data_IF_723074161853
#
_entry.id   IF_723074161853
#
_cell.length_a   1.000
_cell.length_b   1.000
_cell.length_c   1.000
_cell.angle_alpha   90.00
_cell.angle_beta   90.00
_cell.angle_gamma   90.00
#
_symmetry.space_group_name_H-M   'P 1'
#
loop_
_entity.id
_entity.type
_entity.pdbx_description
1 polymer ?
#
# COMPACT_ATOMS: atom_id res chain seq x y z
N UNK A 1 -21.67 2.26 -29.11
CA UNK A 1 -20.76 2.12 -29.89
C UNK A 1 -19.25 2.76 -28.92
N UNK A 2 -18.69 1.70 -28.03
CA UNK A 2 -17.54 1.20 -28.50
C UNK A 2 -16.51 2.29 -28.81
N UNK A 3 -15.26 2.58 -28.11
CA UNK A 3 -14.05 1.18 -27.75
C UNK A 3 -13.16 1.36 -26.73
N UNK A 4 -13.19 -0.14 -26.01
CA UNK A 4 -12.69 -0.96 -24.92
C UNK A 4 -10.93 -0.76 -25.55
N UNK A 5 -10.28 -0.05 -24.66
CA UNK A 5 -8.56 0.02 -24.59
C UNK A 5 -8.53 -1.26 -23.61
N UNK A 6 -8.37 -2.32 -23.99
CA UNK A 6 -7.84 -3.47 -23.32
C UNK A 6 -5.96 -3.61 -23.38
N UNK A 7 -5.39 -2.76 -22.44
CA UNK A 7 -4.07 -2.86 -22.08
C UNK A 7 -3.90 -4.13 -21.18
N UNK A 8 -2.70 -4.91 -21.79
CA UNK A 8 -3.04 -6.29 -20.93
C UNK A 8 -1.78 -5.66 -20.14
N UNK A 9 -2.31 -5.52 -18.48
CA UNK A 9 -1.27 -5.28 -17.09
C UNK A 9 -1.78 -6.21 -16.03
N UNK A 10 -1.00 -6.35 -15.38
CA UNK A 10 -1.19 -7.09 -13.71
C UNK A 10 -2.36 -6.49 -12.98
N UNK A 11 -3.57 -6.99 -12.71
CA UNK A 11 -5.25 -6.27 -12.79
C UNK A 11 -4.70 -5.58 -10.46
N UNK A 12 -4.43 -4.51 -11.37
CA UNK A 12 -4.35 -3.97 -9.36
C UNK A 12 -5.47 -4.15 -8.73
N UNK A 13 -5.24 -4.66 -7.64
CA UNK A 13 -6.34 -5.24 -6.23
C UNK A 13 -7.26 -4.74 -6.40
N UNK A 14 -7.68 -3.25 -6.62
CA UNK A 14 -8.19 -2.20 -6.81
C UNK A 14 -9.81 -2.08 -7.99
N UNK A 15 -9.71 -3.32 -8.99
CA UNK A 15 -10.41 -3.40 -9.59
C UNK A 15 -11.78 -4.43 -9.29
N UNK A 16 -11.01 -5.15 -8.48
CA UNK A 16 -12.17 -6.25 -7.65
C UNK A 16 -13.06 -5.81 -6.46
N UNK A 17 -12.62 -4.83 -6.15
CA UNK A 17 -12.90 -4.08 -4.62
C UNK A 17 -13.95 -3.27 -5.46
N UNK A 18 -13.96 -2.57 -6.57
CA UNK A 18 -14.52 -1.25 -7.07
C UNK A 18 -14.31 0.00 -6.40
N UNK A 19 -12.91 0.04 -5.72
CA UNK A 19 -12.82 1.04 -5.03
C UNK A 19 -12.12 2.08 -6.26
N UNK A 20 -12.41 2.77 -6.85
CA UNK A 20 -11.72 4.46 -6.74
C UNK A 20 -10.59 4.65 -6.79
N UNK A 21 -9.59 4.84 -6.97
CA UNK A 21 -8.63 5.38 -7.12
C UNK A 21 -7.60 6.27 -7.80
N UNK A 22 -6.49 7.09 -7.27
CA UNK A 22 -5.89 7.78 -8.02
C UNK A 22 -4.18 7.16 -7.50
N UNK A 23 -3.73 7.34 -8.63
CA UNK A 23 -2.75 6.98 -8.49
C UNK A 23 -1.27 8.43 -8.22
N UNK A 24 -0.65 8.40 -7.79
CA UNK A 24 0.53 9.20 -7.29
C UNK A 24 -0.55 10.81 -7.27
N UNK A 25 -1.35 10.71 -6.72
CA UNK A 25 -1.98 12.32 -6.38
C UNK A 25 -1.10 13.60 -5.82
N UNK A 26 -1.40 14.50 -6.08
CA UNK A 26 -0.95 16.29 -5.84
C UNK A 26 -1.24 16.55 -4.65
N UNK A 27 -0.67 17.26 -3.74
CA UNK A 27 -1.36 17.73 -2.72
C UNK A 27 -2.06 17.03 -1.75
N UNK A 28 -1.93 15.94 -1.31
CA UNK A 28 -2.50 15.60 -0.53
C UNK A 28 -2.07 16.15 0.91
N UNK A 29 -1.17 16.34 0.94
CA UNK A 29 -0.61 17.00 2.21
C UNK A 29 -0.55 18.65 2.00
N UNK A 30 -1.73 19.42 2.29
CA UNK A 30 -2.04 20.91 2.45
C UNK A 30 -0.70 21.44 2.11
N UNK A 31 0.36 21.52 2.42
CA UNK A 31 1.66 21.87 2.64
C UNK A 31 2.49 22.16 1.40
N UNK A 32 3.34 22.84 1.39
CA UNK A 32 3.93 23.45 0.16
C UNK A 32 5.10 22.17 0.06
N UNK A 33 5.31 20.76 0.53
CA UNK A 33 6.01 19.74 0.32
C UNK A 33 5.73 19.36 -1.03
N UNK A 34 6.39 18.48 -2.06
CA UNK A 34 6.45 17.82 -2.92
C UNK A 34 6.33 16.63 -2.55
N UNK A 35 5.75 16.33 -1.64
CA UNK A 35 5.58 14.59 -1.16
C UNK A 35 3.65 14.12 -1.92
N UNK A 36 4.36 12.90 -2.43
CA UNK A 36 3.49 12.44 -3.40
C UNK A 36 3.61 10.65 -3.07
N UNK A 37 2.51 10.35 -2.08
CA UNK A 37 2.29 9.15 -2.58
C UNK A 37 1.96 7.96 -3.17
N UNK A 38 1.73 6.89 -3.22
CA UNK A 38 1.69 5.95 -4.76
C UNK A 38 0.45 6.06 -4.70
N UNK A 39 -0.42 6.29 -3.75
CA UNK A 39 -2.10 6.52 -4.45
C UNK A 39 -2.84 6.61 -2.98
N UNK A 40 -4.32 6.67 -3.44
CA UNK A 40 -4.66 7.52 -2.73
C UNK A 40 -6.46 6.93 -3.53
N UNK A 41 -7.35 6.24 -2.22
CA UNK A 41 -8.72 6.11 -2.32
C UNK A 41 -9.59 7.51 -2.77
N UNK A 42 -10.68 7.61 -3.92
CA UNK A 42 -11.76 8.49 -4.08
C UNK A 42 -12.77 8.59 -3.35
N UNK A 43 -13.22 7.44 -2.88
CA UNK A 43 -14.41 6.98 -1.52
C UNK A 43 -13.63 6.63 -0.20
N UNK A 44 -14.46 7.25 0.50
CA UNK A 44 -13.68 6.84 1.67
C UNK A 44 -13.94 5.43 2.09
N UNK A 45 -12.42 4.87 2.85
CA UNK A 45 -12.33 4.19 3.08
C UNK A 45 -12.69 3.56 4.33
N UNK A 46 -12.09 4.42 5.73
CA UNK A 46 -12.34 3.89 6.65
C UNK A 46 -13.16 5.11 7.62
N UNK A 47 -14.20 5.24 8.48
CA UNK A 47 -14.52 6.61 9.13
C UNK A 47 -14.93 7.37 8.60
N UNK A 48 -15.12 7.65 7.17
CA UNK A 48 -15.54 8.47 6.23
C UNK A 48 -13.59 8.90 5.58
N UNK A 49 -13.07 8.54 6.14
CA UNK A 49 -11.57 9.10 5.42
C UNK A 49 -11.02 8.20 4.20
N UNK A 50 -10.32 8.58 3.16
CA UNK A 50 -9.77 8.03 2.54
C UNK A 50 -8.59 6.94 3.17
N UNK A 51 -8.16 6.32 2.51
CA UNK A 51 -7.16 5.73 2.48
C UNK A 51 -6.00 6.08 1.62
N UNK A 52 -4.51 6.65 2.22
CA UNK A 52 -3.41 6.60 1.14
C UNK A 52 -2.36 5.80 1.54
N UNK A 53 -1.75 5.76 0.36
CA UNK A 53 -0.47 4.65 0.71
C UNK A 53 0.54 5.04 -0.08
N UNK A 54 1.71 4.78 0.18
CA UNK A 54 2.75 4.82 -0.24
C UNK A 54 3.87 3.79 0.32
N UNK A 55 4.11 3.08 -1.08
CA UNK A 55 5.00 1.89 -1.33
C UNK A 55 6.35 2.30 -1.23
N UNK A 56 7.19 1.08 -0.73
CA UNK A 56 8.49 0.89 -0.08
C UNK A 56 9.22 -0.73 -0.46
N UNK A 57 10.37 -0.87 -1.17
CA UNK A 57 11.06 -1.66 -0.92
C UNK A 57 12.12 -1.44 -0.83
N UNK A 58 13.13 -2.23 0.34
CA UNK A 58 14.00 -1.82 1.43
C UNK A 58 15.33 -3.18 0.99
N UNK A 59 16.55 -3.01 0.74
CA UNK A 59 17.43 -3.89 1.17
C UNK A 59 17.74 -3.91 2.23
N UNK A 60 17.09 -5.47 2.83
CA UNK A 60 17.52 -6.11 3.70
C UNK A 60 18.86 -6.27 4.36
N UNK A 61 19.90 -6.41 3.49
CA UNK A 61 21.26 -6.81 3.42
C UNK A 61 21.97 -5.15 3.40
N UNK A 62 21.89 -4.26 3.59
CA UNK A 62 22.39 -3.29 3.16
C UNK A 62 22.69 -3.13 4.74
N UNK A 63 23.72 -2.05 4.95
CA UNK A 63 24.75 -2.23 6.38
C UNK A 63 23.75 -1.86 7.06
N UNK A 64 22.69 -0.60 7.04
CA UNK A 64 21.62 -0.14 7.99
C UNK A 64 20.70 -1.18 8.58
N UNK A 65 20.81 -2.11 8.15
CA UNK A 65 19.60 -3.16 8.23
C UNK A 65 19.98 -4.41 8.49
N UNK A 66 21.27 -4.64 7.78
CA UNK A 66 21.65 -5.96 8.18
C UNK A 66 21.85 -6.86 9.69
N UNK A 67 22.52 -6.13 10.33
CA UNK A 67 22.24 -6.83 11.72
C UNK A 67 20.64 -6.91 12.54
N UNK A 68 19.88 -6.14 12.40
CA UNK A 68 18.07 -6.32 12.73
C UNK A 68 17.76 -7.49 11.67
N UNK A 69 17.80 -7.05 10.19
CA UNK A 69 16.79 -8.29 9.25
C UNK A 69 17.79 -9.55 9.61
N UNK A 70 19.18 -9.92 9.88
CA UNK A 70 20.06 -11.19 10.59
C UNK A 70 19.14 -11.49 11.82
N UNK A 71 18.31 -10.73 12.14
CA UNK A 71 17.76 -11.43 13.46
C UNK A 71 16.23 -11.82 13.53
N UNK A 72 15.85 -10.53 12.88
CA UNK A 72 14.37 -10.55 12.36
C UNK A 72 13.92 -10.71 11.17
N UNK A 73 13.45 -11.75 10.67
CA UNK A 73 12.00 -11.08 9.32
C UNK A 73 11.64 -10.02 9.63
N UNK A 74 11.49 -8.73 8.45
CA UNK A 74 10.58 -8.10 8.20
C UNK A 74 11.42 -6.60 9.08
N UNK A 75 12.19 -6.70 9.55
CA UNK A 75 13.20 -5.64 10.12
C UNK A 75 13.29 -4.29 9.48
N UNK A 76 13.83 -4.52 8.53
CA UNK A 76 13.88 -3.00 7.37
C UNK A 76 12.87 -2.95 6.51
N UNK A 77 11.78 -3.48 6.29
CA UNK A 77 10.34 -3.52 6.00
C UNK A 77 9.57 -2.52 7.07
N UNK A 78 9.85 -2.98 8.26
CA UNK A 78 9.28 -2.53 8.95
C UNK A 78 9.85 -1.00 9.77
N UNK A 79 11.11 -0.38 9.36
CA UNK A 79 11.84 0.23 9.56
C UNK A 79 11.59 0.93 8.70
N UNK A 80 11.32 0.90 7.15
CA UNK A 80 11.13 1.69 6.37
C UNK A 80 9.43 2.17 6.62
N UNK A 81 8.32 1.18 6.82
CA UNK A 81 7.24 1.73 7.06
C UNK A 81 7.12 3.06 7.82
N UNK A 82 7.91 2.66 8.97
CA UNK A 82 8.08 3.84 10.69
C UNK A 82 8.47 4.96 9.60
N UNK A 83 10.02 5.00 8.29
CA UNK A 83 9.80 5.97 8.44
C UNK A 83 8.80 7.35 7.15
N UNK A 84 8.14 6.15 6.97
CA UNK A 84 7.24 6.38 5.88
C UNK A 84 5.64 7.04 6.91
N UNK A 85 5.23 6.73 7.66
CA UNK A 85 4.74 7.25 9.18
C UNK A 85 4.92 8.87 9.43
N UNK A 86 6.06 8.55 9.48
CA UNK A 86 7.17 10.29 9.67
C UNK A 86 6.89 11.35 8.57
N UNK A 87 7.21 10.38 7.65
CA UNK A 87 6.95 11.34 6.45
C UNK A 87 5.90 12.05 6.14
N UNK A 88 5.17 11.03 6.35
CA UNK A 88 3.43 12.06 6.06
C UNK A 88 2.59 12.14 7.24
N UNK A 89 3.52 12.21 8.68
CA UNK A 89 2.59 12.60 10.32
C UNK A 89 1.70 13.21 9.97
N UNK A 90 1.33 14.72 9.01
CA UNK A 90 0.43 15.68 8.96
C UNK A 90 -0.68 14.97 8.10
N UNK A 91 -1.04 13.42 7.65
CA UNK A 91 -1.76 13.29 7.05
C UNK A 91 -2.95 12.73 8.25
N UNK A 92 -2.04 12.10 9.40
CA UNK A 92 -3.00 11.71 10.73
C UNK A 92 -4.06 12.56 10.87
N UNK A 93 -5.23 12.38 11.14
CA UNK A 93 -6.61 13.22 11.45
C UNK A 93 -7.51 13.26 10.13
N UNK A 94 -6.78 13.75 9.19
CA UNK A 94 -7.51 14.04 8.11
C UNK A 94 -7.67 12.58 7.18
N UNK A 95 -6.75 11.64 6.83
CA UNK A 95 -6.55 10.50 5.84
C UNK A 95 -6.28 9.35 6.70
N UNK A 96 -6.83 8.35 6.60
CA UNK A 96 -6.30 7.14 6.63
C UNK A 96 -4.61 6.44 5.65
N UNK A 97 -3.54 6.94 6.36
CA UNK A 97 -2.16 6.87 5.86
C UNK A 97 -1.83 5.03 5.99
N UNK A 98 -1.72 4.44 5.44
CA UNK A 98 -0.96 3.31 5.02
C UNK A 98 0.12 2.77 4.62
N UNK A 99 1.61 3.28 5.57
CA UNK A 99 2.88 2.46 4.67
C UNK A 99 2.84 0.97 4.06
N UNK A 100 3.38 0.27 3.17
CA UNK A 100 3.32 -1.07 2.94
C UNK A 100 4.92 -1.06 2.67
N UNK A 101 6.02 -1.30 3.64
CA UNK A 101 7.01 -2.12 3.61
C UNK A 101 7.64 -3.64 2.62
N UNK A 102 8.33 -3.41 2.24
CA UNK A 102 8.92 -4.56 1.42
C UNK A 102 10.51 -5.09 1.57
N UNK A 103 10.74 -6.56 1.91
CA UNK A 103 12.18 -6.35 2.22
C UNK A 103 12.74 -7.09 0.65
N UNK A 104 13.93 -6.48 -0.24
CA UNK A 104 14.10 -7.11 -1.28
C UNK A 104 14.20 -9.11 -1.24
N UNK A 105 14.80 -9.20 -0.09
CA UNK A 105 14.73 -10.90 0.00
C UNK A 105 14.37 -11.29 1.10
N UNK A 106 13.18 -10.68 1.66
CA UNK A 106 12.13 -10.83 2.63
C UNK A 106 10.72 -10.86 2.79
N UNK A 107 10.03 -11.12 3.53
CA UNK A 107 8.63 -11.46 3.32
C UNK A 107 7.57 -9.91 3.19
N UNK A 108 7.04 -9.95 2.05
CA UNK A 108 5.86 -9.06 2.15
C UNK A 108 5.45 -8.30 3.26
N UNK A 109 5.56 -7.32 3.05
CA UNK A 109 4.25 -6.40 4.08
C UNK A 109 2.92 -7.19 3.95
N UNK A 110 2.46 -7.61 5.26
CA UNK A 110 0.61 -8.28 4.97
C UNK A 110 -0.19 -7.41 5.21
N UNK A 111 -0.17 -6.21 5.97
CA UNK A 111 -1.01 -5.57 6.94
C UNK A 111 -2.15 -5.43 5.60
N UNK A 112 -1.67 -4.34 5.17
CA UNK A 112 -2.83 -3.97 3.76
C UNK A 112 -3.24 -4.59 2.91
N UNK A 113 -2.24 -5.70 2.66
CA UNK A 113 -3.01 -6.25 1.33
C UNK A 113 -3.57 -8.08 1.94
N UNK A 114 -3.76 -7.91 3.21
CA UNK A 114 -4.22 -8.99 4.22
C UNK A 114 -6.07 -7.98 4.28
N UNK A 115 -6.05 -6.95 4.72
CA UNK A 115 -7.21 -5.93 4.92
C UNK A 115 -7.63 -5.64 3.62
N UNK A 116 -7.28 -6.02 2.71
CA UNK A 116 -7.42 -5.67 0.99
C UNK A 116 -7.87 -6.94 0.89
N UNK A 117 -7.33 -7.70 1.20
CA UNK A 117 -7.60 -9.14 0.56
C UNK A 117 -8.68 -9.37 1.34
N UNK A 118 -9.08 -9.54 2.94
CA UNK A 118 -10.38 -9.81 3.68
C UNK A 118 -11.58 -9.07 3.12
N UNK A 119 -11.36 -7.45 3.07
CA UNK A 119 -12.75 -6.69 2.05
C UNK A 119 -12.76 -7.16 0.94
N UNK A 120 -12.11 -7.81 0.33
CA UNK A 120 -12.33 -8.60 -1.37
C UNK A 120 -12.85 -10.15 -0.90
N UNK A 121 -12.90 -10.47 0.26
CA UNK A 121 -13.44 -11.71 0.41
C UNK A 121 -15.50 -11.82 1.17
N UNK A 122 -14.94 -10.48 1.90
CA UNK A 122 -16.12 -10.07 2.08
C UNK A 122 -17.02 -9.46 1.20
N UNK A 123 -16.64 -8.89 0.41
CA UNK A 123 -17.61 -8.36 -0.92
C UNK A 123 -17.98 -9.45 -1.99
N UNK A 124 -17.07 -9.87 -2.36
CA UNK A 124 -16.91 -10.89 -3.44
C UNK A 124 -17.58 -12.15 -3.07
N UNK A 125 -17.54 -12.76 -1.64
CA UNK A 125 -17.38 -14.34 -1.39
C UNK A 125 -16.65 -15.33 -1.36
N UNK A 126 -15.16 -14.79 -2.31
CA UNK A 126 -14.68 -15.70 -2.64
C UNK A 126 -13.29 -15.49 -2.04
N UNK A 127 -13.11 -16.75 -1.05
CA UNK A 127 -12.32 -16.70 0.01
C UNK A 127 -10.81 -16.45 -0.44
N UNK A 128 -10.57 -17.01 -1.89
CA UNK A 128 -9.34 -17.04 -2.73
C UNK A 128 -8.84 -15.55 -3.25
N UNK A 129 -9.22 -14.59 -3.24
CA UNK A 129 -9.48 -13.40 -3.52
C UNK A 129 -8.26 -12.67 -3.04
N UNK A 130 -7.68 -13.13 -1.65
CA UNK A 130 -6.27 -12.90 -1.20
C UNK A 130 -4.95 -12.96 -1.99
N UNK A 131 -5.17 -14.68 -2.41
CA UNK A 131 -4.08 -15.37 -2.73
C UNK A 131 -3.78 -14.65 -3.68
N UNK A 132 -4.24 -13.81 -4.71
CA UNK A 132 -4.15 -13.13 -6.03
C UNK A 132 -2.99 -11.67 -5.36
N UNK A 133 -3.07 -11.81 -4.23
CA UNK A 133 -2.26 -10.31 -3.86
C UNK A 133 -1.12 -11.06 -3.34
N UNK A 134 -0.98 -12.12 -3.09
CA UNK A 134 0.50 -12.65 -2.62
C UNK A 134 1.30 -13.13 -4.36
N UNK A 135 2.61 -12.30 -4.42
CA UNK A 135 3.42 -12.62 -5.76
C UNK A 135 4.45 -14.15 -4.57
N UNK A 136 3.99 -15.27 -5.87
CA UNK A 136 4.79 -16.49 -4.93
C UNK A 136 6.30 -16.17 -5.01
#
# INVERSE_FOLDING_TARGET
MSVLGYGRHPRAPWFELQVQAVLEPNGVLRDDSQKRPDGMTLVPWKEGKALVWDVTCVDSVCQTYRKGSAQNAGYAANKAEENKRLKYQRLEGSDFFCPVGFETFGPAATSLLREIGKRMADRTGEKRSSEFLRQN
#
